data_IF_810457073780
#
_entry.id   IF_810457073780
#
_cell.length_a   1.000
_cell.length_b   1.000
_cell.length_c   1.000
_cell.angle_alpha   90.00
_cell.angle_beta   90.00
_cell.angle_gamma   90.00
#
_symmetry.space_group_name_H-M   'P 1'
#
loop_
_entity.id
_entity.type
_entity.pdbx_description
1 polymer ?
#
# COMPACT_ATOMS: atom_id res chain seq x y z
N UNK A 1 -43.61 6.40 16.27
CA UNK A 1 -43.36 5.00 16.29
C UNK A 1 -41.57 5.41 15.82
N UNK A 2 -40.37 5.00 16.26
CA UNK A 2 -39.37 5.44 16.22
C UNK A 2 -38.51 4.16 16.23
N UNK A 3 -38.03 4.60 14.78
CA UNK A 3 -36.96 3.20 13.79
C UNK A 3 -35.58 3.45 14.64
N UNK A 4 -34.96 2.75 15.47
CA UNK A 4 -34.34 2.30 16.05
C UNK A 4 -33.47 1.60 15.18
N UNK A 5 -32.61 2.04 14.40
CA UNK A 5 -30.90 1.89 13.50
C UNK A 5 -30.42 0.90 15.03
N UNK A 6 -29.67 0.01 14.98
CA UNK A 6 -28.63 -0.20 15.89
C UNK A 6 -27.32 0.46 15.45
N UNK A 7 -26.78 1.45 16.33
CA UNK A 7 -25.53 1.87 16.07
C UNK A 7 -24.47 1.07 16.50
N UNK A 8 -24.03 0.50 15.05
CA UNK A 8 -22.83 -0.01 15.68
C UNK A 8 -21.75 0.79 16.32
N UNK A 9 -21.01 0.88 16.90
CA UNK A 9 -20.36 2.11 18.19
C UNK A 9 -18.95 1.16 16.96
N UNK A 10 -18.45 3.07 17.30
CA UNK A 10 -16.85 3.03 16.37
C UNK A 10 -15.76 2.96 17.54
N UNK A 11 -16.01 1.71 18.47
CA UNK A 11 -15.49 1.63 19.40
C UNK A 11 -14.74 0.19 19.61
N UNK A 12 -14.95 -0.47 18.71
CA UNK A 12 -14.20 -1.90 18.52
C UNK A 12 -13.31 -2.53 17.59
N UNK A 13 -13.09 -1.09 17.15
CA UNK A 13 -11.41 -1.40 15.83
C UNK A 13 -10.31 -0.68 16.98
N UNK A 14 -10.19 -0.57 17.94
CA UNK A 14 -8.47 -0.97 18.92
C UNK A 14 -7.36 -1.78 18.37
N UNK A 15 -6.78 -0.98 17.41
CA UNK A 15 -5.71 -1.26 16.71
C UNK A 15 -4.68 -1.72 18.18
N UNK A 16 -4.23 -3.33 18.38
CA UNK A 16 -3.56 -3.52 19.03
C UNK A 16 -1.77 -4.22 18.08
N UNK A 17 -0.96 -3.19 18.21
CA UNK A 17 0.13 -3.41 18.06
C UNK A 17 0.88 -4.70 18.18
N UNK A 18 0.66 -5.38 19.18
CA UNK A 18 1.21 -6.93 19.45
C UNK A 18 0.79 -7.91 19.01
N UNK A 19 -0.23 -7.81 17.82
CA UNK A 19 -1.15 -8.50 16.79
C UNK A 19 0.13 -8.92 15.54
N UNK A 20 0.77 -7.79 15.12
CA UNK A 20 1.41 -7.82 13.89
C UNK A 20 2.65 -9.00 13.93
N UNK A 21 3.38 -9.83 14.97
CA UNK A 21 4.83 -10.50 15.50
C UNK A 21 4.41 -12.26 15.07
N UNK A 22 3.19 -12.33 14.78
CA UNK A 22 2.79 -13.91 14.70
C UNK A 22 2.42 -14.18 12.74
N UNK A 23 2.84 -14.62 12.28
CA UNK A 23 2.55 -15.33 10.85
C UNK A 23 1.21 -15.82 11.13
N UNK A 24 -0.28 -15.55 10.14
CA UNK A 24 -1.76 -16.24 10.49
C UNK A 24 -1.25 -17.48 10.16
N UNK A 25 -1.42 -18.37 11.41
CA UNK A 25 -2.54 -20.02 11.37
C UNK A 25 -3.12 -19.73 10.47
N UNK A 26 -3.06 -20.12 8.96
CA UNK A 26 -4.27 -20.02 7.88
C UNK A 26 -5.39 -20.74 8.64
N UNK A 27 -6.32 -20.38 9.26
CA UNK A 27 -7.61 -20.61 9.85
C UNK A 27 -8.53 -20.93 8.42
N UNK A 28 -8.50 -22.41 7.98
CA UNK A 28 -9.23 -23.54 7.28
C UNK A 28 -10.18 -23.35 7.16
N UNK A 29 -11.39 -22.29 6.81
CA UNK A 29 -12.81 -22.53 6.81
C UNK A 29 -13.59 -23.56 5.56
N UNK A 30 -14.21 -24.79 6.74
CA UNK A 30 -14.59 -25.58 5.30
C UNK A 30 -15.92 -25.38 4.91
N UNK A 31 -15.47 -25.26 3.20
CA UNK A 31 -16.38 -24.24 2.42
C UNK A 31 -15.93 -24.12 1.36
N UNK A 32 -14.82 -23.68 0.89
CA UNK A 32 -14.26 -23.20 0.14
C UNK A 32 -13.83 -23.70 -0.98
N UNK A 33 -14.32 -24.00 -1.89
CA UNK A 33 -13.86 -25.13 -3.22
C UNK A 33 -13.54 -24.08 -4.31
N UNK A 34 -13.11 -22.76 -4.19
CA UNK A 34 -12.72 -21.62 -5.07
C UNK A 34 -12.18 -20.85 -3.89
N UNK A 35 -11.20 -19.89 -3.86
CA UNK A 35 -10.64 -18.69 -2.84
C UNK A 35 -11.40 -17.95 -3.48
N UNK A 36 -12.47 -16.97 -2.83
CA UNK A 36 -13.25 -15.87 -3.41
C UNK A 36 -12.06 -14.50 -3.94
N UNK A 37 -12.62 -13.85 -4.94
CA UNK A 37 -11.61 -12.85 -5.16
C UNK A 37 -12.14 -11.71 -4.40
N UNK A 38 -11.20 -10.69 -4.19
CA UNK A 38 -11.00 -9.62 -3.26
C UNK A 38 -12.44 -8.54 -3.72
N UNK A 39 -13.03 -8.90 -5.40
CA UNK A 39 -14.09 -8.19 -5.49
C UNK A 39 -15.61 -8.54 -4.86
N UNK A 40 -15.65 -9.94 -4.96
CA UNK A 40 -16.44 -11.05 -4.50
C UNK A 40 -16.74 -11.05 -3.34
N UNK A 41 -15.56 -10.76 -1.99
CA UNK A 41 -15.86 -10.22 -1.09
C UNK A 41 -16.12 -9.13 -0.76
N UNK A 42 -15.64 -8.35 -1.64
CA UNK A 42 -16.55 -6.54 -0.99
C UNK A 42 -18.13 -6.55 -1.49
N UNK A 43 -18.64 -7.42 -2.51
CA UNK A 43 -20.00 -7.37 -2.99
C UNK A 43 -20.50 -7.86 -1.27
N UNK A 44 -20.36 -9.24 -1.47
CA UNK A 44 -20.59 -10.32 -0.11
C UNK A 44 -21.15 -9.22 1.28
N UNK A 45 -19.75 -8.50 1.12
CA UNK A 45 -19.84 -7.28 2.29
C UNK A 45 -21.04 -6.70 2.30
N UNK A 46 -21.16 -5.82 0.90
CA UNK A 46 -21.89 -4.71 0.41
C UNK A 46 -23.25 -5.40 0.77
N UNK A 47 -23.20 -6.68 0.57
CA UNK A 47 -24.92 -7.25 1.21
C UNK A 47 -25.07 -8.15 2.71
N UNK A 48 -23.76 -7.95 3.28
CA UNK A 48 -24.33 -7.47 4.90
C UNK A 48 -23.61 -8.98 5.05
N UNK A 49 -22.54 -9.54 4.11
CA UNK A 49 -21.41 -10.26 5.18
C UNK A 49 -20.11 -10.20 5.40
N UNK A 50 -20.07 -9.83 6.90
CA UNK A 50 -19.38 -9.57 7.67
C UNK A 50 -18.04 -10.04 7.75
N UNK A 51 -17.98 -11.76 7.56
CA UNK A 51 -16.85 -12.53 7.48
C UNK A 51 -15.98 -12.08 6.08
N UNK A 52 -16.68 -11.90 4.74
CA UNK A 52 -16.19 -11.07 3.65
C UNK A 52 -15.23 -10.05 3.83
N UNK A 53 -16.05 -9.17 4.90
CA UNK A 53 -15.01 -7.88 5.33
C UNK A 53 -14.18 -8.12 5.95
N UNK A 54 -14.05 -9.35 7.00
CA UNK A 54 -12.86 -10.28 7.90
C UNK A 54 -11.93 -10.34 7.09
N UNK A 55 -12.44 -11.30 5.96
CA UNK A 55 -11.31 -11.94 4.93
C UNK A 55 -10.41 -10.83 3.74
N UNK A 56 -11.16 -9.95 3.66
CA UNK A 56 -10.30 -8.43 2.83
C UNK A 56 -9.47 -7.87 3.82
N UNK A 57 -10.11 -7.56 5.29
CA UNK A 57 -9.33 -6.76 5.85
C UNK A 57 -8.03 -7.80 6.50
N UNK A 58 -7.79 -9.02 6.34
CA UNK A 58 -6.90 -9.67 7.04
C UNK A 58 -5.81 -10.04 5.53
N UNK A 59 -6.47 -9.96 4.34
CA UNK A 59 -5.24 -10.07 3.02
C UNK A 59 -4.59 -8.61 3.10
N UNK A 60 -5.46 -7.69 3.24
CA UNK A 60 -4.77 -6.16 2.80
C UNK A 60 -4.58 -5.38 4.03
N UNK A 61 -4.79 -5.48 4.99
CA UNK A 61 -4.08 -5.03 6.00
C UNK A 61 -2.36 -4.92 5.98
N UNK A 62 -2.18 -5.67 6.05
CA UNK A 62 -0.52 -5.82 6.49
C UNK A 62 0.27 -4.75 5.02
N UNK A 63 -0.30 -5.37 3.38
CA UNK A 63 0.52 -4.62 2.81
C UNK A 63 0.06 -3.02 2.74
N UNK A 64 -0.99 -2.50 2.97
CA UNK A 64 -2.05 -1.26 2.87
C UNK A 64 -0.80 -0.19 4.16
N UNK A 65 -0.77 -0.93 5.56
CA UNK A 65 -0.16 -0.90 6.58
C UNK A 65 1.19 -0.27 6.13
N UNK A 66 2.13 -1.33 5.68
CA UNK A 66 3.31 -1.25 5.22
C UNK A 66 3.56 0.39 3.93
N UNK A 67 2.61 0.14 3.45
CA UNK A 67 2.55 1.23 1.98
C UNK A 67 2.62 2.81 3.33
N UNK A 68 1.62 2.76 3.68
CA UNK A 68 1.95 4.24 4.24
C UNK A 68 2.44 3.95 5.23
N UNK A 69 3.32 3.58 6.52
CA UNK A 69 4.13 3.52 7.35
C UNK A 69 5.96 3.96 6.11
N UNK A 70 5.64 3.40 5.32
CA UNK A 70 6.98 3.45 4.51
C UNK A 70 7.09 4.98 3.72
N UNK A 71 5.15 5.73 3.50
CA UNK A 71 5.61 6.98 3.13
C UNK A 71 5.71 8.13 3.74
N UNK A 72 5.14 7.66 5.14
CA UNK A 72 5.42 8.77 6.24
C UNK A 72 6.18 8.60 7.06
N UNK A 73 6.94 7.54 7.18
CA UNK A 73 8.08 7.33 8.35
C UNK A 73 7.95 7.49 10.03
N UNK A 74 6.18 7.86 9.89
CA UNK A 74 6.02 8.20 11.52
C UNK A 74 4.93 6.92 11.40
N UNK A 75 4.56 6.13 12.26
CA UNK A 75 3.60 5.17 12.68
C UNK A 75 2.69 5.24 13.28
N UNK A 76 2.54 6.66 14.20
CA UNK A 76 1.32 6.92 14.48
C UNK A 76 0.19 7.52 13.31
N UNK A 77 1.17 8.76 12.59
CA UNK A 77 0.58 9.19 11.71
C UNK A 77 -0.33 8.21 10.35
N UNK A 78 1.36 7.05 10.31
CA UNK A 78 0.44 5.85 9.32
C UNK A 78 -0.90 5.01 10.07
N UNK A 79 -0.76 5.11 11.37
CA UNK A 79 -1.66 4.31 12.23
C UNK A 79 -2.79 4.84 11.53
N UNK A 80 -3.74 6.21 12.22
CA UNK A 80 -4.51 7.33 11.78
C UNK A 80 -5.14 7.31 10.54
N UNK A 81 -3.97 7.80 8.97
CA UNK A 81 -4.10 7.33 7.61
C UNK A 81 -4.85 5.62 7.32
N UNK A 82 -4.45 4.67 8.26
CA UNK A 82 -4.70 3.60 7.72
C UNK A 82 -6.38 3.25 7.96
N UNK A 83 -6.40 3.89 9.54
CA UNK A 83 -7.85 4.02 9.82
C UNK A 83 -8.70 4.61 9.23
N UNK A 84 -8.60 5.76 8.66
CA UNK A 84 -9.24 6.57 7.81
C UNK A 84 -9.10 5.66 6.52
N UNK A 85 -8.52 4.95 5.76
CA UNK A 85 -8.45 3.80 4.56
C UNK A 85 -9.44 3.06 4.84
N UNK A 86 -9.71 2.57 5.77
CA UNK A 86 -10.65 1.24 6.50
C UNK A 86 -12.03 1.51 6.11
N UNK A 87 -12.06 3.18 7.20
CA UNK A 87 -13.31 3.81 7.21
C UNK A 87 -13.93 4.08 6.20
N UNK A 88 -13.08 4.20 5.15
CA UNK A 88 -13.52 4.25 3.35
C UNK A 88 -14.31 3.39 3.08
N UNK A 89 -13.44 2.17 3.22
CA UNK A 89 -13.98 1.26 2.63
C UNK A 89 -15.42 0.24 3.31
N UNK A 90 -15.13 0.68 4.64
CA UNK A 90 -16.69 0.54 5.56
C UNK A 90 -17.76 1.39 4.76
N UNK A 91 -17.78 2.55 4.39
CA UNK A 91 -18.57 3.44 4.08
C UNK A 91 -19.30 3.38 2.73
N UNK A 92 -18.25 2.21 2.22
CA UNK A 92 -18.52 2.62 0.43
C UNK A 92 -19.10 1.28 0.10
N UNK A 93 -19.53 0.52 1.29
CA UNK A 93 -20.05 -0.87 1.01
C UNK A 93 -21.06 -1.29 0.57
N UNK A 94 -22.05 -0.55 0.42
CA UNK A 94 -23.14 -0.58 0.09
C UNK A 94 -23.11 0.67 -1.77
N UNK A 95 -22.20 0.88 -2.10
CA UNK A 95 -21.73 1.46 -3.29
C UNK A 95 -20.74 1.10 -4.16
N UNK A 96 -19.95 -0.19 -3.67
CA UNK A 96 -19.16 -0.76 -4.64
C UNK A 96 -19.67 -1.42 -5.50
N UNK A 97 -18.44 -1.09 -6.93
CA UNK A 97 -19.03 -2.12 -7.96
C UNK A 97 -17.55 -1.95 -8.48
N UNK A 98 -17.62 -3.37 -9.42
CA UNK A 98 -16.39 -4.00 -10.07
C UNK A 98 -15.70 -2.98 -11.17
N UNK A 99 -15.57 -1.86 -10.85
CA UNK A 99 -14.33 -1.20 -12.59
C UNK A 99 -13.24 -1.41 -12.11
N UNK A 100 -12.23 -1.75 -11.14
CA UNK A 100 -11.29 -2.36 -11.53
C UNK A 100 -10.63 -3.50 -10.38
N UNK A 101 -9.87 -3.79 -10.06
CA UNK A 101 -9.16 -4.78 -8.95
C UNK A 101 -9.50 -4.59 -7.57
N UNK A 102 -10.07 -4.97 -6.79
CA UNK A 102 -10.01 -4.29 -5.38
C UNK A 102 -8.75 -3.84 -4.92
N UNK A 103 -7.68 -4.26 -4.40
CA UNK A 103 -6.47 -3.67 -4.72
C UNK A 103 -6.26 -2.70 -5.26
N UNK A 104 -6.60 -2.06 -6.64
CA UNK A 104 -6.10 -0.46 -7.21
C UNK A 104 -7.15 0.23 -6.55
N UNK A 105 -8.10 -0.06 -6.11
CA UNK A 105 -9.28 0.30 -5.47
C UNK A 105 -8.42 0.96 -4.18
N UNK A 106 -8.14 0.15 -3.40
CA UNK A 106 -8.45 0.53 -1.89
C UNK A 106 -6.81 1.62 -2.00
N UNK A 107 -5.78 1.01 -2.66
CA UNK A 107 -4.97 1.60 -2.42
C UNK A 107 -5.16 3.23 -3.42
N UNK A 108 -6.30 3.62 -4.56
CA UNK A 108 -6.06 4.86 -4.49
C UNK A 108 -6.93 5.14 -3.46
N UNK A 109 -7.62 4.77 -2.59
CA UNK A 109 -8.03 5.27 -1.16
C UNK A 109 -6.95 5.73 -0.67
N UNK A 110 -5.80 4.86 0.08
CA UNK A 110 -5.23 5.38 0.28
C UNK A 110 -3.78 6.46 -0.38
N UNK A 111 -3.84 6.36 -1.52
CA UNK A 111 -3.01 7.16 -2.18
C UNK A 111 -3.99 8.93 -1.79
N UNK A 112 -5.08 8.86 -1.95
CA UNK A 112 -5.94 10.47 -1.79
C UNK A 112 -6.02 10.48 0.05
N UNK A 113 -5.61 9.62 1.00
CA UNK A 113 -5.61 9.96 2.30
C UNK A 113 -4.44 10.51 2.31
N UNK A 114 -3.06 10.36 2.00
CA UNK A 114 -1.91 10.67 1.53
C UNK A 114 -1.53 11.87 1.83
N UNK A 115 -2.34 12.42 -0.37
CA UNK A 115 -2.24 13.74 -0.25
C UNK A 115 -3.14 14.58 0.54
N UNK A 116 -4.01 14.12 0.95
CA UNK A 116 -4.81 15.21 1.72
C UNK A 116 -4.05 15.33 3.32
N UNK A 117 -3.49 14.09 3.74
CA UNK A 117 -2.21 14.47 4.91
C UNK A 117 -0.97 15.83 4.47
N UNK A 118 -0.62 15.31 2.99
CA UNK A 118 0.82 15.98 2.95
C UNK A 118 -0.19 17.27 2.55
N UNK A 119 -0.83 17.50 2.07
CA UNK A 119 -1.62 19.08 1.72
C UNK A 119 -1.77 19.87 3.02
N UNK A 120 -2.52 19.22 3.82
CA UNK A 120 -2.82 19.60 4.94
C UNK A 120 -1.61 20.13 6.22
N UNK A 121 -0.53 19.40 5.54
CA UNK A 121 0.46 19.60 6.56
C UNK A 121 2.02 20.99 5.63
N UNK A 122 1.46 21.20 4.57
CA UNK A 122 2.33 22.33 3.41
C UNK A 122 3.40 21.51 2.52
N UNK A 123 3.10 20.00 2.65
CA UNK A 123 4.68 19.11 2.10
C UNK A 123 3.97 18.80 0.72
N UNK A 124 3.10 19.53 0.18
CA UNK A 124 2.26 18.96 -1.22
C UNK A 124 3.29 19.42 -1.91
N UNK A 125 4.27 20.08 -2.25
CA UNK A 125 5.45 20.45 -2.80
C UNK A 125 6.30 19.30 -3.20
N UNK A 126 6.75 18.42 -2.22
CA UNK A 126 7.59 17.66 -2.36
C UNK A 126 7.19 15.93 -3.27
N UNK A 127 5.51 16.48 -3.95
CA UNK A 127 4.67 15.21 -4.70
C UNK A 127 4.82 16.17 -6.30
N UNK A 128 5.01 17.23 -6.43
CA UNK A 128 5.00 18.05 -7.28
C UNK A 128 6.22 18.37 -8.17
N UNK A 129 7.41 18.06 -7.02
CA UNK A 129 8.83 18.35 -7.93
C UNK A 129 8.76 17.17 -9.02
N UNK A 130 9.20 18.16 -10.16
CA UNK A 130 9.44 17.86 -12.03
C UNK A 130 10.87 17.06 -11.37
N UNK A 131 11.41 16.09 -11.34
CA UNK A 131 12.93 15.38 -11.09
C UNK A 131 13.57 15.88 -12.48
N UNK A 132 14.16 17.02 -11.80
CA UNK A 132 15.39 17.48 -13.08
C UNK A 132 16.05 16.28 -13.44
N UNK A 133 15.94 15.48 -15.23
CA UNK A 133 16.63 14.97 -15.32
C UNK A 133 17.83 14.57 -15.54
N UNK A 134 18.71 15.73 -15.01
CA UNK A 134 19.73 15.89 -14.83
C UNK A 134 20.98 15.60 -13.90
N UNK A 135 20.28 14.13 -13.17
CA UNK A 135 21.17 13.34 -12.30
C UNK A 135 21.62 12.39 -12.68
N UNK A 136 21.00 11.31 -13.65
CA UNK A 136 21.03 9.99 -13.52
C UNK A 136 21.76 9.55 -15.16
N UNK A 137 22.41 10.08 -15.27
CA UNK A 137 23.16 9.77 -17.07
C UNK A 137 24.66 8.66 -16.83
N UNK A 138 24.75 7.65 -15.90
CA UNK A 138 25.87 6.65 -15.57
C UNK A 138 24.92 5.61 -14.44
N UNK A 139 24.47 4.45 -14.81
CA UNK A 139 23.80 2.94 -13.96
C UNK A 139 24.96 1.97 -14.75
N UNK A 140 25.63 0.93 -14.18
CA UNK A 140 26.48 0.01 -15.12
C UNK A 140 25.33 -0.93 -14.84
N UNK A 141 25.48 -2.28 -16.11
CA UNK A 141 24.48 -3.22 -15.87
C UNK A 141 25.02 -4.35 -14.62
N UNK A 142 24.27 -5.40 -14.69
CA UNK A 142 24.08 -6.73 -13.78
C UNK A 142 25.03 -7.17 -13.53
N UNK A 143 25.29 -7.54 -12.40
CA UNK A 143 25.84 -8.93 -11.98
C UNK A 143 25.36 -9.31 -10.13
N UNK A 144 24.87 -10.42 -10.20
CA UNK A 144 24.38 -10.88 -8.84
C UNK A 144 25.31 -12.10 -8.18
N UNK A 145 25.54 -12.24 -7.48
CA UNK A 145 26.35 -12.64 -6.24
C UNK A 145 25.72 -13.04 -4.87
N UNK A 146 25.77 -14.85 -5.26
CA UNK A 146 24.79 -15.58 -4.40
C UNK A 146 25.95 -16.02 -2.88
N UNK A 147 25.49 -14.93 -1.44
CA UNK A 147 25.43 -15.77 -0.35
C UNK A 147 24.78 -15.22 0.29
N UNK A 148 23.57 -15.58 0.63
CA UNK A 148 22.12 -14.71 1.46
C UNK A 148 22.22 -15.60 2.75
N UNK A 149 22.03 -16.04 3.55
CA UNK A 149 21.92 -16.55 4.50
C UNK A 149 21.69 -16.12 6.03
N UNK A 150 22.83 -15.25 6.25
CA UNK A 150 23.18 -14.78 7.09
C UNK A 150 22.87 -13.02 7.67
N UNK A 151 22.41 -12.75 5.90
CA UNK A 151 22.37 -11.24 5.93
C UNK A 151 21.14 -10.73 5.59
N UNK A 152 19.88 -11.91 5.82
CA UNK A 152 18.70 -11.29 5.30
C UNK A 152 18.00 -9.89 6.26
N UNK A 153 18.33 -9.96 7.60
CA UNK A 153 17.86 -8.98 8.77
C UNK A 153 18.56 -7.62 8.04
N UNK A 154 19.95 -7.40 7.84
CA UNK A 154 20.31 -6.64 7.61
C UNK A 154 20.55 -5.91 5.88
N UNK A 155 19.97 -6.88 5.31
CA UNK A 155 19.71 -6.63 3.75
C UNK A 155 18.43 -6.23 3.96
N UNK A 156 17.31 -6.74 4.78
CA UNK A 156 16.10 -5.99 4.64
C UNK A 156 16.43 -4.39 5.34
N UNK A 157 16.53 -3.99 6.50
CA UNK A 157 16.94 -2.98 7.00
C UNK A 157 17.92 -1.51 6.29
N UNK A 158 18.67 -2.21 4.91
CA UNK A 158 19.21 -1.86 4.39
C UNK A 158 18.42 -1.34 3.29
N UNK A 159 17.37 -2.23 2.80
CA UNK A 159 16.42 -2.04 1.95
C UNK A 159 15.21 -1.04 2.01
N UNK A 160 14.93 -1.21 3.64
CA UNK A 160 13.98 -0.12 3.63
C UNK A 160 14.71 1.46 3.79
N UNK A 161 15.94 1.49 4.58
CA UNK A 161 16.50 2.26 4.37
C UNK A 161 16.82 3.41 2.96
N UNK A 162 17.18 2.49 2.07
CA UNK A 162 17.51 2.55 0.69
C UNK A 162 15.60 3.35 -0.47
N UNK A 163 14.79 2.53 0.00
CA UNK A 163 13.47 2.80 -0.02
C UNK A 163 13.15 4.41 0.79
N UNK A 164 13.32 4.73 1.61
CA UNK A 164 13.63 6.25 2.75
C UNK A 164 13.85 6.94 1.96
N UNK A 165 14.65 7.21 1.25
CA UNK A 165 15.89 7.83 0.72
C UNK A 165 15.69 8.29 -1.03
N UNK A 166 14.48 7.43 -1.10
CA UNK A 166 13.86 7.59 -2.72
C UNK A 166 13.12 8.94 -2.76
N UNK A 167 13.01 9.92 -3.62
CA UNK A 167 11.98 10.86 -4.06
C UNK A 167 10.96 10.33 -3.28
N UNK A 168 9.66 11.10 -3.25
CA UNK A 168 8.41 10.71 -2.26
C UNK A 168 7.58 9.85 -3.53
N UNK A 169 7.63 10.41 -4.86
CA UNK A 169 6.53 10.36 -5.64
C UNK A 169 7.45 8.79 -6.35
N UNK A 170 8.75 8.36 -6.49
CA UNK A 170 9.37 7.68 -6.95
C UNK A 170 9.00 6.40 -6.09
N UNK A 171 9.43 6.59 -4.56
CA UNK A 171 8.80 6.22 -3.72
C UNK A 171 7.57 5.57 -3.54
N UNK A 172 6.68 5.95 -4.05
CA UNK A 172 5.06 5.90 -4.04
C UNK A 172 5.43 4.81 -5.23
N UNK A 173 5.19 5.17 -6.51
CA UNK A 173 5.87 4.52 -7.66
C UNK A 173 5.82 3.00 -7.14
N UNK A 174 7.07 2.98 -6.52
CA UNK A 174 8.10 2.02 -6.25
C UNK A 174 6.38 0.75 -5.41
N UNK A 175 6.18 1.60 -4.27
CA UNK A 175 5.46 0.61 -3.16
C UNK A 175 4.02 0.49 -3.67
N UNK A 176 3.52 0.97 -4.51
CA UNK A 176 2.36 0.88 -5.38
C UNK A 176 2.61 -0.69 -6.37
N UNK A 177 3.62 -0.75 -6.76
CA UNK A 177 4.32 -1.73 -7.59
C UNK A 177 4.09 -3.18 -6.57
N UNK A 178 4.91 -3.11 -5.27
CA UNK A 178 5.38 -3.82 -4.96
C UNK A 178 4.59 -4.52 -3.42
N UNK A 179 3.99 -3.39 -3.08
CA UNK A 179 2.92 -4.18 -2.30
C UNK A 179 1.69 -4.06 -2.54
N UNK A 180 1.02 -3.15 -3.78
CA UNK A 180 -0.43 -3.06 -4.60
C UNK A 180 -0.35 -4.40 -5.52
N UNK A 181 0.75 -4.90 -6.06
CA UNK A 181 0.86 -5.63 -7.24
C UNK A 181 0.27 -5.00 -8.47
N UNK A 182 0.45 -3.61 -8.91
CA UNK A 182 -0.50 -2.47 -9.89
C UNK A 182 0.65 -2.45 -11.25
N UNK A 183 0.10 -2.85 -12.01
CA UNK A 183 0.34 -2.64 -13.47
C UNK A 183 0.48 -0.82 -13.53
N UNK A 184 1.10 -0.42 -14.83
CA UNK A 184 1.96 0.81 -14.60
C UNK A 184 0.40 1.71 -14.89
N UNK A 185 -0.65 0.87 -16.10
CA UNK A 185 -1.99 1.72 -15.98
C UNK A 185 -2.90 2.11 -14.58
N UNK A 186 -2.82 1.11 -14.16
CA UNK A 186 -3.14 0.77 -12.47
C UNK A 186 -2.72 2.13 -11.13
N UNK A 187 -1.59 2.35 -11.68
CA UNK A 187 -0.89 3.23 -11.23
C UNK A 187 -1.46 4.86 -11.42
N UNK A 188 -1.10 4.53 -12.68
CA UNK A 188 -1.36 6.00 -13.44
C UNK A 188 -2.83 6.09 -13.11
N UNK A 189 -3.42 5.30 -13.34
CA UNK A 189 -4.91 5.95 -12.53
C UNK A 189 -4.96 6.14 -11.09
N UNK A 190 -4.35 5.61 -10.48
CA UNK A 190 -4.78 6.03 -8.99
C UNK A 190 -3.62 7.32 -8.50
N UNK A 191 -2.90 7.77 -8.78
CA UNK A 191 -1.95 8.46 -8.91
C UNK A 191 -2.30 9.84 -9.59
N UNK A 192 -3.08 9.89 -10.76
CA UNK A 192 -3.25 11.13 -11.57
C UNK A 192 -2.26 11.21 -12.68
N UNK A 193 -1.23 10.55 -12.98
CA UNK A 193 -0.23 10.86 -13.92
C UNK A 193 -0.29 9.94 -14.97
N UNK A 194 0.58 10.25 -15.85
CA UNK A 194 0.47 9.42 -17.35
C UNK A 194 0.84 8.38 -17.09
N UNK A 195 0.89 7.43 -17.54
CA UNK A 195 2.00 5.70 -18.03
C UNK A 195 3.29 6.21 -18.03
N UNK A 196 3.52 7.08 -18.90
CA UNK A 196 4.79 7.56 -18.91
C UNK A 196 5.88 7.96 -17.61
N UNK A 197 4.93 8.67 -16.99
CA UNK A 197 5.42 9.61 -16.16
C UNK A 197 5.57 8.14 -14.93
N UNK A 198 5.24 7.46 -15.21
CA UNK A 198 4.92 6.28 -13.52
C UNK A 198 6.53 5.40 -14.22
N UNK A 199 6.25 5.05 -15.43
CA UNK A 199 7.46 4.20 -16.10
C UNK A 199 8.61 5.08 -15.53
N UNK A 200 8.96 6.13 -16.10
CA UNK A 200 10.04 6.80 -15.63
C UNK A 200 10.24 7.03 -13.98
N UNK A 201 10.00 7.53 -12.69
CA UNK A 201 9.57 7.18 -12.07
C UNK A 201 10.54 5.45 -11.05
N UNK A 202 9.08 4.63 -11.49
CA UNK A 202 9.72 3.15 -11.51
C UNK A 202 11.36 2.51 -12.01
N UNK A 203 11.37 3.83 -12.86
CA UNK A 203 12.89 3.13 -14.12
C UNK A 203 13.97 3.85 -13.01
N UNK A 204 13.87 5.04 -12.69
CA UNK A 204 14.80 5.93 -11.45
C UNK A 204 14.96 5.36 -10.16
N UNK A 205 13.47 5.21 -9.38
CA UNK A 205 13.36 4.15 -8.13
C UNK A 205 14.55 3.35 -8.22
N UNK A 206 14.11 2.18 -8.95
CA UNK A 206 14.99 1.19 -8.91
C UNK A 206 16.71 1.28 -9.62
N UNK A 207 16.68 2.03 -10.17
CA UNK A 207 18.20 2.47 -10.67
C UNK A 207 19.03 3.23 -9.43
N UNK A 208 18.41 3.89 -8.63
CA UNK A 208 18.72 4.51 -7.52
C UNK A 208 18.61 3.23 -6.29
N UNK A 209 17.73 2.17 -5.93
CA UNK A 209 17.76 1.62 -4.79
C UNK A 209 18.65 0.34 -5.43
N UNK A 210 19.21 0.13 -6.93
CA UNK A 210 20.28 -0.66 -7.24
C UNK A 210 21.66 -0.27 -6.95
N UNK A 211 21.78 1.23 -6.82
CA UNK A 211 23.19 2.08 -7.14
C UNK A 211 23.29 2.19 -4.91
N UNK A 212 22.40 2.42 -4.01
CA UNK A 212 22.71 1.65 -2.99
C UNK A 212 22.78 0.86 -2.28
N UNK A 213 22.05 0.14 -2.97
CA UNK A 213 22.48 -1.75 -2.86
C UNK A 213 23.66 -2.55 -2.86
N UNK A 214 24.10 -1.74 -4.29
CA UNK A 214 25.33 -2.73 -5.14
C UNK A 214 26.43 -1.94 -4.27
N UNK A 215 26.44 -0.47 -3.64
CA UNK A 215 27.73 -0.30 -3.31
C UNK A 215 28.04 -0.95 -1.66
N UNK A 216 27.28 -2.04 -1.59
CA UNK A 216 27.45 -2.43 0.06
C UNK A 216 28.22 -3.88 -0.15
N UNK A 217 28.66 -4.34 -1.04
CA UNK A 217 28.84 -5.76 -1.69
C UNK A 217 30.27 -5.63 -0.91
#
# INVERSE_FOLDING_TARGET
MADLAPTLSAAAIRFNPAVHRRSPKTLHFPGMGRESSDEELMLRYGDGDAGAFEALYHRHRGPVYRFLLRQIADSAVAEELFQDVWMRVVDSRGRYEIRAKFTSWVYTIAHNRLMDFYRANGRAKFLNQEESEAALENAPGDEMPADLRLDRKRTGERLLAAISELPAAQREAFLLQQEGDMSLEEIAGATGVNRETVKSRLRYAFAKLRATLGKAS
#
